data_IF_792690501210
#
_entry.id   IF_792690501210
#
_cell.length_a   1.000
_cell.length_b   1.000
_cell.length_c   1.000
_cell.angle_alpha   90.00
_cell.angle_beta   90.00
_cell.angle_gamma   90.00
#
_symmetry.space_group_name_H-M   'P 1'
#
loop_
_entity.id
_entity.type
_entity.pdbx_description
1 polymer ?
#
# COMPACT_ATOMS: atom_id res chain seq x y z
N UNK A 1 21.43 -8.52 12.98
CA UNK A 1 20.59 -7.65 13.26
C UNK A 1 19.67 -8.51 12.52
N UNK A 2 18.63 -8.61 13.10
CA UNK A 2 17.11 -8.95 12.28
C UNK A 2 16.89 -8.60 11.10
N UNK A 3 16.11 -8.89 10.09
CA UNK A 3 15.96 -8.16 8.86
C UNK A 3 14.58 -8.05 9.23
N UNK A 4 14.44 -6.02 8.21
CA UNK A 4 13.71 -5.09 8.74
C UNK A 4 12.38 -6.01 7.72
N UNK A 5 10.81 -6.40 8.49
CA UNK A 5 9.69 -6.41 8.16
C UNK A 5 9.48 -5.09 7.08
N UNK A 6 9.04 -5.64 5.76
CA UNK A 6 8.84 -4.63 4.41
C UNK A 6 7.17 -4.48 4.31
N UNK A 7 6.78 -3.52 4.12
CA UNK A 7 5.41 -3.39 3.16
C UNK A 7 5.29 -2.65 1.99
N UNK A 8 4.72 -2.56 0.92
CA UNK A 8 4.79 -1.48 -0.11
C UNK A 8 3.01 -2.07 -0.71
N UNK A 9 2.41 -0.64 -0.70
CA UNK A 9 1.15 -0.31 -0.80
C UNK A 9 0.71 -0.12 -2.62
N UNK A 10 -0.02 -1.40 -3.33
CA UNK A 10 0.48 -0.65 -4.74
C UNK A 10 -1.02 -0.34 -5.24
N UNK A 11 -1.07 0.18 -5.96
CA UNK A 11 -2.23 1.19 -6.69
C UNK A 11 -2.11 1.12 -8.37
N UNK A 12 -2.83 2.05 -8.89
CA UNK A 12 -2.77 2.38 -10.20
C UNK A 12 -1.93 3.38 -10.80
N UNK A 13 -1.77 4.44 -10.14
CA UNK A 13 -1.09 5.93 -10.13
C UNK A 13 0.04 6.07 -9.44
N UNK A 14 -0.04 5.51 -8.08
CA UNK A 14 0.43 6.27 -6.80
C UNK A 14 0.78 7.75 -6.72
N UNK A 15 -0.33 7.97 -6.88
CA UNK A 15 -0.56 9.10 -6.81
C UNK A 15 -2.12 9.75 -5.61
N UNK A 16 -3.14 8.25 -5.24
CA UNK A 16 -4.05 8.92 -4.17
C UNK A 16 -4.20 8.02 -3.11
N UNK A 17 -4.55 6.86 -3.72
CA UNK A 17 -4.91 5.84 -2.62
C UNK A 17 -3.65 5.35 -1.80
N UNK A 18 -2.48 4.33 -2.79
CA UNK A 18 -1.58 3.96 -2.28
C UNK A 18 -0.07 4.53 -1.58
N UNK A 19 -0.45 6.12 -1.46
CA UNK A 19 0.83 7.12 -0.93
C UNK A 19 -0.43 7.25 0.25
N UNK A 20 -1.43 7.47 0.35
CA UNK A 20 -2.44 7.39 1.53
C UNK A 20 -2.30 6.37 2.50
N UNK A 21 -2.19 5.48 1.90
CA UNK A 21 -2.19 3.54 2.43
C UNK A 21 -0.82 3.59 3.21
N UNK A 22 0.34 3.94 2.39
CA UNK A 22 1.17 4.06 2.59
C UNK A 22 1.97 4.84 4.21
N UNK A 23 1.51 5.99 4.09
CA UNK A 23 1.68 7.22 5.64
C UNK A 23 0.69 6.65 6.40
N UNK A 24 -0.81 6.23 6.45
CA UNK A 24 -1.74 5.78 7.39
C UNK A 24 -1.19 4.79 7.88
N UNK A 25 -0.91 3.37 6.76
CA UNK A 25 0.13 2.50 7.80
C UNK A 25 1.28 2.66 8.45
N UNK A 26 2.20 3.78 7.89
CA UNK A 26 3.25 4.15 8.56
C UNK A 26 3.19 4.32 10.09
N UNK A 27 2.01 5.60 10.35
CA UNK A 27 1.36 6.08 11.39
C UNK A 27 0.99 4.27 12.25
N UNK A 28 0.26 3.90 11.83
CA UNK A 28 -0.05 2.94 13.37
C UNK A 28 1.43 2.16 13.00
N UNK A 29 2.07 1.57 11.89
CA UNK A 29 3.29 1.00 13.07
C UNK A 29 4.06 1.63 14.37
N UNK A 30 4.28 2.83 13.85
CA UNK A 30 4.76 3.75 15.02
C UNK A 30 4.06 3.73 15.69
N UNK A 31 2.79 4.19 16.01
CA UNK A 31 1.96 4.09 17.09
C UNK A 31 1.96 2.49 18.41
N UNK A 32 2.50 1.69 17.24
CA UNK A 32 2.56 0.38 18.03
C UNK A 32 3.44 -0.33 18.20
N UNK A 33 4.73 0.60 17.85
CA UNK A 33 6.13 0.53 18.14
C UNK A 33 6.58 -0.66 17.16
N UNK A 34 5.71 -1.17 15.77
CA UNK A 34 6.48 -1.80 15.10
C UNK A 34 7.56 -1.57 14.26
N UNK A 35 8.77 -2.23 14.30
CA UNK A 35 9.84 -1.73 13.19
C UNK A 35 9.71 -2.47 11.93
N UNK A 36 8.21 -1.80 11.32
CA UNK A 36 8.52 -1.82 9.83
C UNK A 36 8.38 -0.55 8.70
N UNK A 37 9.07 -1.06 7.60
CA UNK A 37 9.28 -0.14 6.16
C UNK A 37 8.27 -0.52 5.67
N UNK A 38 8.00 0.90 5.23
CA UNK A 38 6.63 1.02 4.65
C UNK A 38 6.37 2.00 3.33
N UNK A 39 6.33 1.39 2.19
CA UNK A 39 6.88 2.32 0.74
C UNK A 39 5.28 2.08 -0.23
N UNK A 40 5.56 3.13 -1.12
CA UNK A 40 4.19 2.81 -2.25
C UNK A 40 4.62 2.74 -3.61
N UNK A 41 3.83 2.35 -4.60
CA UNK A 41 4.25 2.26 -5.98
C UNK A 41 3.05 2.04 -7.17
N UNK A 42 2.90 2.17 -8.23
CA UNK A 42 1.82 2.12 -9.22
C UNK A 42 2.09 0.87 -10.19
N UNK A 43 1.53 -0.04 -10.35
CA UNK A 43 0.87 -0.70 -11.48
C UNK A 43 1.43 0.00 -13.04
N UNK A 44 0.49 1.10 -12.82
CA UNK A 44 1.29 2.22 -14.31
C UNK A 44 2.45 3.08 -13.55
N UNK A 45 2.97 3.96 -14.85
CA UNK A 45 4.10 4.76 -14.72
C UNK A 45 3.19 6.30 -15.11
N UNK A 46 1.94 6.78 -15.40
CA UNK A 46 1.66 7.52 -15.39
C UNK A 46 2.04 8.79 -14.72
N UNK A 47 2.34 8.70 -13.92
CA UNK A 47 2.78 9.74 -12.86
C UNK A 47 4.15 9.80 -12.21
N UNK A 48 5.04 9.08 -12.94
CA UNK A 48 6.21 8.51 -12.19
C UNK A 48 6.68 10.33 -11.81
N UNK A 49 7.74 10.12 -10.57
CA UNK A 49 8.65 10.94 -10.07
C UNK A 49 7.77 12.46 -9.96
N UNK A 50 6.08 12.21 -9.61
CA UNK A 50 5.12 13.61 -9.06
C UNK A 50 4.75 13.31 -7.79
N UNK A 51 4.32 14.58 -7.23
CA UNK A 51 3.89 14.55 -5.97
C UNK A 51 2.56 13.62 -5.74
N UNK A 52 2.08 13.30 -4.63
CA UNK A 52 0.60 12.93 -4.87
C UNK A 52 -0.29 14.16 -4.86
N UNK A 53 -1.58 13.39 -5.57
CA UNK A 53 -2.41 14.54 -5.89
C UNK A 53 -2.59 15.27 -5.16
N UNK A 54 -3.26 16.41 -4.99
CA UNK A 54 -3.37 17.91 -4.34
C UNK A 54 -4.29 17.65 -3.11
N UNK A 55 -5.39 16.97 -4.00
CA UNK A 55 -6.67 17.00 -2.95
C UNK A 55 -6.09 15.65 -2.23
N UNK A 56 -5.68 14.41 -2.14
CA UNK A 56 -5.36 13.81 -1.61
C UNK A 56 -4.51 13.89 -0.29
N UNK A 57 -3.33 15.18 -0.69
CA UNK A 57 -2.77 15.49 0.58
C UNK A 57 -3.24 16.27 1.34
N UNK A 58 -4.33 17.04 0.48
CA UNK A 58 -5.24 18.44 1.77
C UNK A 58 -5.78 17.43 2.54
N UNK A 59 -7.04 16.35 2.35
CA UNK A 59 -7.41 15.44 3.05
C UNK A 59 -6.68 14.87 3.95
N UNK A 60 -5.28 14.62 3.69
CA UNK A 60 -4.57 13.77 4.61
C UNK A 60 -4.22 14.51 5.66
N UNK A 61 -4.02 15.75 5.21
CA UNK A 61 -3.29 17.03 6.06
C UNK A 61 -4.13 17.26 7.70
N UNK A 62 -5.92 17.24 7.27
CA UNK A 62 -6.79 17.46 7.93
C UNK A 62 -6.95 16.94 9.08
N UNK A 63 -5.88 15.16 8.96
CA UNK A 63 -6.26 14.10 10.05
C UNK A 63 -4.75 14.00 10.68
N UNK A 64 -4.07 14.50 10.21
CA UNK A 64 -2.54 14.50 10.37
C UNK A 64 -1.62 13.88 9.84
N UNK A 65 -1.96 13.29 8.13
CA UNK A 65 -1.20 12.57 7.83
C UNK A 65 -0.23 13.63 6.99
N UNK A 66 1.10 13.65 6.41
CA UNK A 66 1.85 14.42 5.46
C UNK A 66 1.94 13.48 4.19
N UNK A 67 1.75 13.48 3.29
CA UNK A 67 1.97 12.85 2.13
C UNK A 67 3.15 13.77 1.15
N UNK A 68 3.62 14.93 1.74
CA UNK A 68 3.85 15.86 0.58
C UNK A 68 5.57 15.27 -0.13
N UNK A 69 6.42 14.61 0.98
CA UNK A 69 7.31 14.12 0.40
C UNK A 69 7.40 12.67 -0.56
N UNK A 70 6.61 12.41 -0.91
CA UNK A 70 6.09 11.51 -1.52
C UNK A 70 6.48 11.56 -2.94
N UNK A 71 7.04 10.29 -3.94
CA UNK A 71 6.93 10.91 -5.12
C UNK A 71 6.82 9.16 -5.97
N UNK A 72 5.64 9.36 -7.12
CA UNK A 72 4.82 7.89 -7.52
C UNK A 72 6.35 7.27 -8.06
N UNK A 73 6.24 5.86 -8.23
CA UNK A 73 6.98 5.29 -8.96
C UNK A 73 6.27 4.24 -9.34
N UNK A 74 6.68 3.35 -10.36
CA UNK A 74 6.29 2.25 -10.74
C UNK A 74 7.07 0.74 -9.90
N UNK A 75 5.78 0.00 -9.72
CA UNK A 75 6.18 -1.59 -9.06
C UNK A 75 7.39 -2.32 -10.36
N UNK A 76 8.23 -2.88 -9.79
CA UNK A 76 9.19 -3.59 -10.41
C UNK A 76 9.56 -5.13 -9.81
N UNK A 77 10.11 -6.12 -10.76
CA UNK A 77 9.85 -7.31 -10.59
C UNK A 77 10.87 -7.42 -9.33
N UNK A 78 11.83 -6.44 -9.07
CA UNK A 78 12.50 -6.18 -8.43
C UNK A 78 11.84 -6.11 -6.53
N UNK A 79 11.00 -5.67 -6.66
CA UNK A 79 10.23 -5.43 -5.11
C UNK A 79 9.50 -6.43 -4.72
N UNK A 80 9.20 -7.84 -5.23
CA UNK A 80 8.69 -8.66 -5.30
C UNK A 80 9.81 -9.80 -4.22
N UNK A 81 10.96 -9.56 -4.28
CA UNK A 81 12.75 -9.72 -3.58
C UNK A 81 12.80 -8.90 -2.54
N UNK A 82 12.08 -7.79 -2.48
CA UNK A 82 12.72 -6.73 -1.70
C UNK A 82 11.84 -6.34 -0.33
N UNK A 83 10.34 -6.85 -0.83
CA UNK A 83 9.55 -6.21 0.32
C UNK A 83 9.15 -7.80 0.74
N UNK A 84 8.26 -7.74 1.38
CA UNK A 84 7.61 -9.37 2.44
C UNK A 84 6.01 -9.07 2.08
N UNK A 85 5.28 -8.29 2.14
CA UNK A 85 3.77 -7.99 1.74
C UNK A 85 4.17 -7.00 1.18
N UNK A 86 3.13 -7.42 -0.30
CA UNK A 86 2.58 -6.34 -1.09
C UNK A 86 0.92 -6.13 -1.22
N UNK A 87 0.46 -5.03 -1.04
CA UNK A 87 -1.09 -4.44 -1.06
C UNK A 87 -1.72 -4.28 -1.91
N UNK A 88 -2.30 -4.67 -2.82
CA UNK A 88 -3.61 -4.25 -3.38
C UNK A 88 -4.54 -3.23 -2.74
N UNK A 89 -4.40 -1.81 -3.85
CA UNK A 89 -5.94 -1.14 -2.99
C UNK A 89 -7.10 -1.72 -3.82
N UNK A 90 -7.21 -2.70 -5.22
CA UNK A 90 -8.52 -3.04 -5.47
C UNK A 90 -8.30 -4.31 -6.09
N UNK A 91 -9.29 -4.85 -6.99
CA UNK A 91 -9.41 -6.27 -7.44
C UNK A 91 -8.37 -5.96 -8.96
N UNK A 92 -8.24 -4.98 -9.55
CA UNK A 92 -7.86 -4.70 -10.76
C UNK A 92 -6.00 -4.42 -10.35
N UNK A 93 -5.84 -3.97 -9.44
CA UNK A 93 -4.43 -3.90 -8.78
C UNK A 93 -3.39 -5.11 -8.70
N UNK A 94 -4.71 -6.55 -7.86
CA UNK A 94 -4.29 -7.40 -7.48
C UNK A 94 -3.84 -8.07 -8.80
N UNK A 95 -4.90 -7.75 -9.68
CA UNK A 95 -4.19 -8.98 -11.19
C UNK A 95 -3.36 -8.62 -11.89
N UNK A 96 -3.35 -7.40 -11.76
CA UNK A 96 -1.85 -6.69 -12.45
C UNK A 96 -0.30 -7.09 -11.32
N UNK A 97 -0.36 -6.87 -10.54
CA UNK A 97 0.50 -7.43 -9.42
C UNK A 97 0.41 -8.75 -9.57
N UNK A 98 -0.35 -9.63 -9.80
CA UNK A 98 0.16 -11.10 -10.36
C UNK A 98 0.90 -11.32 -11.34
N UNK A 99 0.14 -10.36 -12.56
CA UNK A 99 0.92 -10.89 -13.96
C UNK A 99 2.56 -10.29 -13.47
N UNK A 100 3.16 -9.41 -12.89
CA UNK A 100 4.13 -9.11 -12.93
C UNK A 100 4.91 -10.09 -11.99
N UNK A 101 3.97 -10.31 -10.75
CA UNK A 101 4.93 -11.73 -9.61
C UNK A 101 5.59 -12.77 -10.83
N UNK A 102 4.59 -13.01 -11.54
CA UNK A 102 4.37 -14.44 -12.63
C UNK A 102 5.79 -13.71 -13.73
N UNK A 103 6.33 -12.55 -13.69
CA UNK A 103 7.67 -12.18 -14.78
C UNK A 103 8.37 -12.67 -13.95
N UNK A 104 8.21 -11.97 -12.42
CA UNK A 104 9.76 -12.19 -11.38
C UNK A 104 9.91 -13.81 -11.06
N UNK A 105 9.10 -14.30 -10.83
CA UNK A 105 9.36 -16.47 -11.09
C UNK A 105 10.18 -16.31 -11.83
N UNK A 106 9.91 -15.56 -13.37
CA UNK A 106 10.10 -16.52 -14.59
C UNK A 106 11.71 -16.18 -13.92
N UNK A 107 11.74 -14.47 -13.96
CA UNK A 107 12.79 -13.90 -13.93
C UNK A 107 14.23 -14.28 -12.92
N UNK A 108 13.65 -14.47 -11.81
CA UNK A 108 14.33 -14.81 -10.43
C UNK A 108 14.34 -16.29 -10.10
N UNK A 109 13.33 -17.09 -10.44
CA UNK A 109 13.20 -18.33 -9.74
C UNK A 109 12.06 -18.01 -8.50
N UNK A 110 10.77 -19.17 -8.64
CA UNK A 110 9.97 -18.99 -7.34
C UNK A 110 10.84 -19.04 -6.01
N UNK A 111 11.96 -19.06 -5.72
CA UNK A 111 12.28 -19.40 -4.34
C UNK A 111 13.26 -18.04 -3.98
N UNK A 112 13.17 -17.48 -4.88
CA UNK A 112 14.01 -16.23 -4.50
C UNK A 112 13.07 -15.17 -4.21
N UNK A 113 11.37 -15.04 -4.46
CA UNK A 113 10.28 -14.33 -4.13
C UNK A 113 10.17 -14.16 -2.63
N UNK A 114 9.78 -13.29 -1.94
CA UNK A 114 9.90 -12.66 -0.61
C UNK A 114 8.63 -12.14 -0.52
N UNK A 115 7.68 -11.78 -1.63
CA UNK A 115 6.59 -10.94 -1.22
C UNK A 115 5.37 -12.03 -1.46
N UNK A 116 4.76 -11.64 -0.24
CA UNK A 116 3.57 -12.42 0.13
C UNK A 116 2.76 -10.87 -0.42
N UNK A 117 1.45 -11.31 -1.15
CA UNK A 117 0.58 -10.46 -2.09
C UNK A 117 -1.00 -10.33 -1.46
N UNK A 118 -1.54 -8.89 -1.33
CA UNK A 118 -2.82 -9.49 -0.77
C UNK A 118 -3.69 -8.45 -1.14
N UNK A 119 -4.42 -8.19 -0.68
CA UNK A 119 -5.50 -6.88 -0.89
C UNK A 119 -5.46 -6.17 0.82
N UNK A 120 -5.32 -4.75 0.52
CA UNK A 120 -4.97 -3.84 1.43
C UNK A 120 -6.37 -4.23 2.47
N UNK A 121 -7.89 -4.83 2.39
CA UNK A 121 -9.07 -4.86 2.93
C UNK A 121 -8.80 -6.30 3.47
N UNK A 122 -8.16 -7.19 3.19
CA UNK A 122 -8.07 -8.53 3.18
C UNK A 122 -8.59 -8.87 4.24
N UNK A 123 -8.32 -8.59 5.71
CA UNK A 123 -8.68 -8.20 7.05
C UNK A 123 -9.35 -7.51 8.01
N UNK A 124 -10.00 -6.59 6.96
CA UNK A 124 -10.95 -5.39 7.52
C UNK A 124 -12.23 -5.90 7.75
N UNK A 125 -12.70 -5.79 9.01
CA UNK A 125 -14.21 -5.99 9.50
C UNK A 125 -14.70 -5.32 9.11
N UNK A 126 -14.45 -3.65 8.84
CA UNK A 126 -15.86 -2.80 8.00
C UNK A 126 -15.94 -2.97 6.98
N UNK A 127 -14.99 -3.84 6.18
CA UNK A 127 -14.53 -3.23 4.68
C UNK A 127 -13.88 -4.34 4.25
N UNK A 128 -14.98 -5.73 4.76
CA UNK A 128 -14.04 -6.99 4.59
C UNK A 128 -13.35 -7.38 2.58
N UNK A 129 -12.70 -7.20 2.25
CA UNK A 129 -11.93 -7.55 0.61
C UNK A 129 -12.91 -6.69 -0.06
N UNK A 130 -13.01 -5.62 0.33
CA UNK A 130 -13.65 -4.22 -0.69
C UNK A 130 -12.65 -3.57 -1.04
N UNK A 131 -12.66 -3.34 -2.07
CA UNK A 131 -11.69 -2.69 -3.13
C UNK A 131 -11.66 -0.91 -2.55
N UNK A 132 -10.36 -0.11 -2.30
CA UNK A 132 -10.30 1.11 -2.37
C UNK A 132 -10.78 1.59 -3.17
N UNK A 133 -11.73 2.83 -2.94
CA UNK A 133 -12.47 3.53 -4.34
C UNK A 133 -11.48 4.52 -5.19
N UNK A 134 -11.56 4.37 -5.84
CA UNK A 134 -10.89 5.43 -6.95
C UNK A 134 -11.23 7.04 -6.60
N UNK A 135 -10.55 7.92 -6.04
CA UNK A 135 -11.00 9.15 -6.06
C UNK A 135 -10.79 10.07 -6.86
N UNK A 136 -9.56 9.88 -7.60
CA UNK A 136 -9.39 10.77 -8.86
C UNK A 136 -10.37 11.45 -9.83
N UNK A 137 -11.32 10.28 -10.28
CA UNK A 137 -12.58 11.12 -10.87
C UNK A 137 -13.68 11.99 -9.93
N UNK A 138 -13.37 11.65 -9.04
CA UNK A 138 -14.89 11.79 -7.88
C UNK A 138 -14.71 13.16 -7.01
N UNK A 139 -15.54 13.52 -6.15
CA UNK A 139 -15.44 14.53 -5.12
C UNK A 139 -14.92 14.40 -4.05
N UNK A 140 -15.06 15.54 -2.75
CA UNK A 140 -14.38 15.39 -1.68
C UNK A 140 -14.59 14.14 -0.77
N UNK A 141 -15.88 13.74 -1.08
CA UNK A 141 -16.21 12.63 -0.70
C UNK A 141 -15.35 11.27 -0.59
N UNK A 142 -14.90 10.67 -2.06
CA UNK A 142 -13.95 10.02 -2.37
C UNK A 142 -12.32 9.89 -1.61
N UNK A 143 -12.26 10.90 -1.54
CA UNK A 143 -10.85 11.25 -0.41
C UNK A 143 -10.89 10.70 1.26
N UNK A 144 -12.04 11.13 1.08
CA UNK A 144 -12.56 10.97 3.07
C UNK A 144 -12.45 9.53 3.00
N UNK A 145 -13.35 8.72 2.13
CA UNK A 145 -13.48 7.31 1.95
C UNK A 145 -12.34 6.34 1.83
N UNK A 146 -11.07 6.57 1.38
CA UNK A 146 -10.21 6.23 1.18
C UNK A 146 -9.21 6.35 2.62
N UNK A 147 -8.99 7.58 3.03
CA UNK A 147 -8.79 7.95 4.78
C UNK A 147 -9.02 6.67 5.56
N UNK A 148 -10.69 6.70 5.55
CA UNK A 148 -11.64 6.18 6.20
C UNK A 148 -11.08 4.23 6.72
N UNK A 149 -11.09 4.13 4.96
CA UNK A 149 -10.58 2.45 4.72
C UNK A 149 -9.22 2.32 4.74
N UNK A 150 -8.50 3.08 4.21
CA UNK A 150 -7.36 2.67 4.75
C UNK A 150 -6.86 2.80 6.62
N UNK A 151 -7.43 3.35 7.38
CA UNK A 151 -7.33 3.20 8.54
C UNK A 151 -7.67 2.33 8.82
N UNK A 152 -8.89 1.64 8.69
CA UNK A 152 -9.77 0.39 9.07
C UNK A 152 -8.97 -0.37 8.46
N UNK A 153 -8.60 -0.81 7.28
CA UNK A 153 -7.42 -1.70 6.88
C UNK A 153 -6.17 -2.26 7.48
N UNK A 154 -5.42 -0.51 7.45
CA UNK A 154 -4.25 -0.53 8.26
C UNK A 154 -4.07 -1.49 10.05
N UNK A 155 -5.33 -0.78 10.36
CA UNK A 155 -5.04 -1.61 11.83
C UNK A 155 -5.86 -2.99 11.64
N UNK A 156 -6.45 -3.43 10.85
CA UNK A 156 -6.65 -4.62 10.83
C UNK A 156 -5.01 -5.86 10.47
N UNK A 157 -4.23 -5.32 9.66
CA UNK A 157 -3.01 -5.42 8.75
C UNK A 157 -2.12 -5.07 10.48
N UNK A 158 -2.04 -4.30 10.67
CA UNK A 158 -1.15 -4.22 12.10
C UNK A 158 -1.39 -5.26 13.38
N UNK A 159 -2.66 -5.46 13.28
CA UNK A 159 -3.21 -7.32 14.32
C UNK A 159 -2.45 -7.92 14.15
N UNK A 160 -2.78 -8.43 12.25
CA UNK A 160 -2.26 -9.97 12.18
C UNK A 160 -0.27 -9.84 12.24
N UNK A 161 0.02 -8.45 11.89
CA UNK A 161 1.17 -8.49 11.98
C UNK A 161 1.89 -8.54 12.84
N UNK A 162 1.54 -8.19 13.91
CA UNK A 162 1.71 -8.77 15.70
C UNK A 162 2.15 -9.65 15.90
N UNK A 163 0.91 -10.38 15.41
CA UNK A 163 0.84 -11.70 16.03
C UNK A 163 2.15 -12.64 15.22
N UNK A 164 2.18 -12.13 13.41
CA UNK A 164 3.12 -13.62 12.91
C UNK A 164 4.54 -12.75 13.47
N UNK A 165 4.60 -11.73 13.68
CA UNK A 165 6.53 -11.02 14.31
C UNK A 165 6.12 -11.34 15.81
N UNK A 166 5.73 -11.90 16.80
CA UNK A 166 5.58 -11.63 18.16
C UNK A 166 5.73 -10.53 18.80
N UNK A 167 5.37 -9.58 18.60
CA UNK A 167 5.81 -8.58 18.99
C UNK A 167 4.12 -7.87 20.47
#
# INVERSE_FOLDING_TARGET
>A
MEAQYKVLCVCLGNICRSPTAEVVFRHYCDQHQLNIIVDSAGTSNYHRNKAPDQRSQLHAKKRGYDLSSLRARQLSTQDFLDFDLVLAMDHQNFDDIHDLLQRAIFQFGSHQIRAKVALMSEHDPQYPQQALPDPYYGGDEGFERVLDQCESSALAWINILKKQLNV
#
